data_IF_352951054809
#
_entry.id   IF_352951054809
#
_cell.length_a   1.000
_cell.length_b   1.000
_cell.length_c   1.000
_cell.angle_alpha   90.00
_cell.angle_beta   90.00
_cell.angle_gamma   90.00
#
_symmetry.space_group_name_H-M   'P 1'
#
loop_
_entity.id
_entity.type
_entity.pdbx_description
1 polymer ?
#
# COMPACT_ATOMS: atom_id res chain seq x y z
N UNK A 1 -38.40 2.69 5.60
CA UNK A 1 -36.75 2.05 6.45
C UNK A 1 -35.40 3.14 6.63
N UNK A 2 -35.07 3.01 7.64
CA UNK A 2 -33.89 3.88 7.77
C UNK A 2 -32.44 3.50 7.19
N UNK A 3 -32.20 4.30 6.54
CA UNK A 3 -30.84 4.23 5.62
C UNK A 3 -29.98 4.28 6.72
N UNK A 4 -29.06 2.74 6.69
CA UNK A 4 -27.98 3.09 7.56
C UNK A 4 -26.81 3.87 6.98
N UNK A 5 -26.15 4.25 7.75
CA UNK A 5 -24.70 5.34 7.14
C UNK A 5 -23.52 4.21 7.57
N UNK A 6 -22.52 4.81 7.19
CA UNK A 6 -21.04 4.37 7.59
C UNK A 6 -20.60 4.05 9.06
N UNK A 7 -21.71 4.99 10.04
CA UNK A 7 -21.11 5.10 10.98
C UNK A 7 -22.10 3.85 11.83
N UNK A 8 -23.07 3.98 11.38
CA UNK A 8 -24.17 2.87 11.92
C UNK A 8 -23.31 1.04 11.84
N UNK A 9 -22.25 0.68 11.31
CA UNK A 9 -21.58 -0.66 10.82
C UNK A 9 -19.95 -0.82 11.93
N UNK A 10 -20.36 -1.53 13.08
CA UNK A 10 -19.51 -2.02 13.54
C UNK A 10 -18.03 -2.32 12.99
N UNK A 11 -18.16 -2.82 11.71
CA UNK A 11 -16.73 -3.55 10.96
C UNK A 11 -16.96 -2.81 9.32
N UNK A 12 -15.78 -2.34 8.72
CA UNK A 12 -15.94 -2.19 7.41
C UNK A 12 -15.11 -2.85 6.65
N UNK A 13 -14.79 -3.83 5.46
CA UNK A 13 -13.76 -4.32 5.00
C UNK A 13 -13.81 -3.96 3.86
N UNK A 14 -13.13 -3.37 3.14
CA UNK A 14 -12.08 -3.43 1.82
C UNK A 14 -11.39 -4.15 1.02
N UNK A 15 -11.93 -4.66 0.39
CA UNK A 15 -11.17 -5.63 -0.55
C UNK A 15 -10.54 -4.94 -1.88
N UNK A 16 -9.33 -4.93 -2.43
CA UNK A 16 -8.49 -4.45 -3.78
C UNK A 16 -7.69 -4.76 -3.55
N UNK A 17 -6.81 -3.71 -4.27
CA UNK A 17 -5.13 -3.29 -4.76
C UNK A 17 -5.49 -2.29 -5.90
N UNK A 18 -3.68 -1.98 -5.83
CA UNK A 18 -3.78 -1.12 -7.09
C UNK A 18 -3.71 0.51 -6.05
N UNK A 19 -4.18 1.77 -7.26
CA UNK A 19 -4.24 3.00 -6.59
C UNK A 19 -5.29 3.27 -6.13
N UNK A 20 -6.31 2.06 -6.09
CA UNK A 20 -7.87 2.46 -5.89
C UNK A 20 -8.51 2.23 -4.26
N UNK A 21 -7.49 1.19 -3.82
CA UNK A 21 -8.24 0.77 -2.32
C UNK A 21 -7.41 1.62 -1.34
N UNK A 22 -6.17 2.46 -1.44
CA UNK A 22 -5.80 3.09 -0.26
C UNK A 22 -6.51 4.51 -0.52
N UNK A 23 -7.14 4.88 -1.33
CA UNK A 23 -7.79 6.17 -1.70
C UNK A 23 -9.33 6.03 -0.93
N UNK A 24 -9.65 4.93 -1.12
CA UNK A 24 -11.21 4.41 -0.34
C UNK A 24 -11.24 4.52 1.05
N UNK A 25 -9.91 3.36 1.41
CA UNK A 25 -9.36 3.40 2.66
C UNK A 25 -9.43 4.85 3.72
N UNK A 26 -8.52 5.47 2.33
CA UNK A 26 -8.27 6.76 3.35
C UNK A 26 -9.49 8.28 3.31
N UNK A 27 -10.68 8.21 2.56
CA UNK A 27 -11.65 8.44 2.35
C UNK A 27 -12.84 8.23 3.61
N UNK A 28 -12.48 6.87 4.19
CA UNK A 28 -12.79 5.87 5.29
C UNK A 28 -12.05 6.28 6.29
N UNK A 29 -11.17 6.64 6.63
CA UNK A 29 -10.24 7.01 7.63
C UNK A 29 -10.28 7.27 9.17
N UNK A 30 -12.28 8.08 9.17
CA UNK A 30 -12.89 8.19 10.27
C UNK A 30 -13.65 6.86 10.74
N UNK A 31 -13.62 6.19 9.73
CA UNK A 31 -13.99 4.90 10.84
C UNK A 31 -12.85 4.24 11.86
N UNK A 32 -11.80 5.10 11.64
CA UNK A 32 -10.87 3.74 12.55
C UNK A 32 -10.72 2.87 12.69
N UNK A 33 -10.57 2.02 13.68
CA UNK A 33 -9.90 0.52 13.87
C UNK A 33 -11.49 -0.09 13.65
N UNK A 34 -12.43 -0.06 13.10
CA UNK A 34 -13.49 -0.18 12.37
C UNK A 34 -13.28 -0.65 10.65
N UNK A 35 -12.42 -0.47 10.37
CA UNK A 35 -12.00 -0.21 8.98
C UNK A 35 -10.88 -1.08 8.65
N UNK A 36 -10.79 -2.26 7.70
CA UNK A 36 -10.07 -3.02 7.22
C UNK A 36 -9.56 -3.02 6.39
N UNK A 37 -8.80 -3.21 5.51
CA UNK A 37 -7.84 -3.40 4.03
C UNK A 37 -7.25 -4.76 3.98
N UNK A 38 -8.40 -5.59 2.87
CA UNK A 38 -7.32 -6.87 2.29
C UNK A 38 -6.80 -6.36 0.92
N UNK A 39 -5.80 -6.40 1.10
CA UNK A 39 -5.02 -5.97 -0.30
C UNK A 39 -4.93 -7.13 -1.20
N UNK A 40 -4.97 -7.31 -2.39
CA UNK A 40 -4.35 -7.96 -3.43
C UNK A 40 -2.94 -7.96 -3.83
N UNK A 41 -1.95 -8.69 -3.61
CA UNK A 41 -0.88 -8.53 -4.36
C UNK A 41 -0.19 -9.71 -5.59
N UNK A 42 -1.04 -9.27 -6.49
CA UNK A 42 -0.77 -9.67 -7.76
C UNK A 42 0.46 -8.74 -9.21
N UNK A 43 0.63 -7.94 -8.44
CA UNK A 43 1.45 -7.06 -9.15
C UNK A 43 2.99 -7.77 -9.56
N UNK A 44 3.17 -7.83 -10.79
CA UNK A 44 4.59 -8.69 -11.26
C UNK A 44 5.28 -7.60 -11.93
N UNK A 45 5.03 -6.48 -12.31
CA UNK A 45 5.85 -5.21 -13.28
C UNK A 45 6.70 -4.44 -12.22
N UNK A 46 7.77 -3.54 -13.26
CA UNK A 46 8.29 -2.66 -12.70
C UNK A 46 9.37 -3.46 -11.19
N UNK A 47 10.07 -2.95 -10.50
CA UNK A 47 10.37 -2.98 -9.25
C UNK A 47 9.69 -3.79 -8.56
N UNK A 48 8.46 -4.53 -8.45
CA UNK A 48 8.45 -5.65 -8.03
C UNK A 48 7.80 -6.62 -8.20
N UNK A 49 8.30 -7.15 -9.64
CA UNK A 49 8.17 -7.90 -10.48
C UNK A 49 9.89 -8.29 -10.72
N UNK A 50 10.95 -7.67 -10.14
CA UNK A 50 12.30 -7.96 -10.19
C UNK A 50 12.63 -8.45 -8.84
N UNK A 51 12.36 -7.66 -8.01
CA UNK A 51 12.57 -8.27 -6.32
C UNK A 51 11.80 -9.89 -6.27
N UNK A 52 10.41 -10.19 -6.87
CA UNK A 52 9.66 -11.60 -6.85
C UNK A 52 10.54 -12.17 -7.40
N UNK A 53 11.25 -12.06 -8.60
CA UNK A 53 11.97 -12.78 -9.43
C UNK A 53 13.54 -13.35 -8.84
N UNK A 54 14.01 -12.52 -8.21
CA UNK A 54 14.90 -13.07 -7.64
C UNK A 54 15.41 -13.41 -6.34
N UNK A 55 14.31 -13.00 -4.96
CA UNK A 55 14.04 -12.82 -3.81
C UNK A 55 12.54 -13.89 -3.16
N UNK A 56 11.68 -13.74 -4.58
CA UNK A 56 10.37 -14.70 -4.26
C UNK A 56 9.53 -13.83 -3.72
N UNK A 57 8.68 -14.16 -2.64
CA UNK A 57 7.64 -13.65 -2.09
C UNK A 57 6.83 -13.00 -2.58
N UNK A 58 5.77 -12.10 -2.01
CA UNK A 58 4.11 -11.26 -2.48
C UNK A 58 4.60 -9.92 -3.15
N UNK A 59 3.88 -9.45 -4.20
CA UNK A 59 3.87 -7.90 -4.49
C UNK A 59 3.64 -6.58 -3.57
N UNK A 60 4.98 -6.09 -2.88
CA UNK A 60 4.94 -5.24 -2.05
C UNK A 60 4.73 -3.64 -2.28
N UNK A 61 4.23 -3.88 -3.77
CA UNK A 61 3.59 -2.50 -4.40
C UNK A 61 2.76 -2.06 -4.26
N UNK A 62 1.49 -2.95 -4.22
CA UNK A 62 0.00 -2.36 -4.04
C UNK A 62 0.18 -2.08 -2.20
N UNK A 63 0.39 -3.02 -1.31
CA UNK A 63 0.19 -2.73 0.12
C UNK A 63 1.00 -1.75 0.25
N UNK A 64 2.67 -1.09 0.05
CA UNK A 64 2.91 -0.18 0.24
C UNK A 64 2.49 1.29 -0.62
N UNK A 65 1.82 1.41 -1.92
CA UNK A 65 0.90 2.55 -2.25
C UNK A 65 -0.25 1.80 -1.02
N UNK A 66 -1.15 1.54 -0.51
CA UNK A 66 -2.32 1.53 0.10
C UNK A 66 -1.74 2.18 1.95
N UNK A 67 -0.61 1.97 2.22
CA UNK A 67 -0.20 2.18 3.51
C UNK A 67 0.34 3.93 3.09
N UNK A 68 0.76 4.06 2.02
CA UNK A 68 1.55 5.64 1.80
C UNK A 68 0.24 6.18 1.28
N UNK A 69 -0.89 5.67 1.02
CA UNK A 69 -2.28 6.50 0.83
C UNK A 69 -3.04 7.11 2.42
N UNK A 70 -2.88 6.27 3.01
CA UNK A 70 -3.03 6.51 4.52
C UNK A 70 -2.77 7.13 5.16
N UNK A 71 -0.81 7.50 4.88
CA UNK A 71 -0.34 8.49 5.86
C UNK A 71 -0.80 9.92 5.25
N UNK A 72 -1.68 10.50 6.66
CA UNK A 72 -2.14 12.04 6.70
C UNK A 72 -1.07 12.60 6.22
N UNK A 73 -0.12 12.87 7.20
CA UNK A 73 0.89 14.24 7.21
C UNK A 73 2.38 13.48 6.66
N UNK A 74 3.11 14.38 5.79
CA UNK A 74 4.22 14.29 4.93
C UNK A 74 4.99 13.95 6.18
N UNK A 75 5.94 13.14 6.27
CA UNK A 75 7.21 13.04 7.12
C UNK A 75 8.40 12.34 6.19
N UNK A 76 9.85 12.28 7.22
CA UNK A 76 10.87 11.79 6.69
C UNK A 76 10.76 10.25 6.15
N UNK A 77 9.94 9.82 7.03
CA UNK A 77 9.73 8.43 6.64
C UNK A 77 8.60 7.97 5.08
N UNK A 78 7.58 8.83 6.06
CA UNK A 78 6.68 8.96 4.40
C UNK A 78 7.56 8.98 2.68
N UNK A 79 8.42 10.22 3.15
CA UNK A 79 9.65 10.47 1.70
C UNK A 79 10.17 9.49 1.45
N UNK A 80 11.21 8.54 2.47
CA UNK A 80 11.75 7.51 2.22
C UNK A 80 11.25 6.39 1.82
N UNK A 81 9.70 6.08 1.88
CA UNK A 81 8.67 4.80 1.35
C UNK A 81 8.57 5.67 0.32
N UNK A 82 8.19 6.36 -0.11
CA UNK A 82 7.82 6.84 -1.33
C UNK A 82 9.28 7.18 -2.44
N UNK A 83 10.32 6.70 -1.62
CA UNK A 83 11.40 7.32 -2.94
C UNK A 83 11.82 5.85 -3.99
N UNK A 84 12.46 6.56 -4.83
CA UNK A 84 12.64 5.73 -6.16
C UNK A 84 13.86 6.29 -6.61
N UNK A 85 14.70 4.72 -6.57
CA UNK A 85 15.90 5.01 -7.26
C UNK A 85 16.05 5.64 -8.56
N UNK A 86 16.92 6.35 -8.76
CA UNK A 86 17.04 6.98 -10.63
C UNK A 86 18.85 6.57 -11.13
N UNK A 87 18.42 6.96 -12.04
CA UNK A 87 20.11 6.35 -12.84
C UNK A 87 20.46 5.30 -13.23
N UNK A 88 21.55 5.16 -13.26
CA UNK A 88 21.83 3.09 -13.77
C UNK A 88 22.42 2.26 -12.31
N UNK A 89 22.02 1.36 -13.09
CA UNK A 89 23.04 0.08 -12.33
C UNK A 89 21.49 -0.98 -10.95
N UNK A 90 21.87 -1.37 -10.28
CA UNK A 90 21.29 -2.98 -9.57
C UNK A 90 19.78 -1.88 -9.30
N UNK A 91 19.70 -1.15 -8.78
CA UNK A 91 18.85 -0.36 -7.86
C UNK A 91 17.80 0.42 -9.01
N UNK A 92 18.46 0.54 -10.32
CA UNK A 92 17.38 1.82 -10.68
C UNK A 92 16.15 1.23 -10.81
N UNK A 93 15.33 2.09 -10.72
CA UNK A 93 14.01 2.20 -11.25
C UNK A 93 12.88 1.22 -9.88
N UNK A 94 14.09 0.40 -8.61
CA UNK A 94 13.80 0.12 -7.09
C UNK A 94 12.68 1.23 -6.48
N UNK A 95 11.73 1.06 -5.70
CA UNK A 95 11.02 1.74 -4.99
C UNK A 95 11.51 1.69 -3.18
N UNK A 96 12.05 2.30 -2.67
CA UNK A 96 12.60 1.59 -1.19
C UNK A 96 11.81 1.25 -0.40
N UNK A 97 10.55 1.56 -0.15
CA UNK A 97 9.44 1.02 0.31
C UNK A 97 9.22 -0.23 0.35
N UNK A 98 9.31 -0.41 -1.24
CA UNK A 98 9.20 -1.81 -1.45
C UNK A 98 10.28 -2.74 -0.91
N UNK A 99 11.68 -2.60 -0.63
CA UNK A 99 12.59 -2.76 -0.33
C UNK A 99 12.60 -3.05 1.35
N UNK A 100 12.27 -2.19 1.87
CA UNK A 100 11.46 -2.02 3.23
C UNK A 100 11.06 -3.19 3.72
N UNK A 101 9.94 -2.93 3.00
CA UNK A 101 9.00 -4.38 3.39
C UNK A 101 9.15 -5.41 3.02
N UNK A 102 9.91 -5.77 1.93
CA UNK A 102 10.81 -7.26 1.73
C UNK A 102 11.63 -7.57 2.54
N UNK A 103 11.80 -6.37 3.44
CA UNK A 103 13.24 -6.22 4.59
C UNK A 103 12.76 -7.44 6.12
N UNK A 104 11.18 -6.23 5.96
CA UNK A 104 10.61 -7.11 7.24
C UNK A 104 9.63 -8.27 6.73
N UNK A 105 9.82 -8.83 5.55
CA UNK A 105 8.67 -10.36 5.12
C UNK A 105 10.15 -11.15 5.80
#
# INVERSE_FOLDING_TARGET
>A
MRNRTFADLDRVVALGGGHGLGRVMSSLSSLGSRLTGIVTTTDNGGSTGRIRRSEGGIAWGDMRNCINQLIAEPSVASAMFEYRFSGNGELSGHNLGNLMLKALD
#
